data_IF_963377098735
#
_entry.id   IF_963377098735
#
_cell.length_a   1.000
_cell.length_b   1.000
_cell.length_c   1.000
_cell.angle_alpha   90.00
_cell.angle_beta   90.00
_cell.angle_gamma   90.00
#
_symmetry.space_group_name_H-M   'P 1'
#
loop_
_entity.id
_entity.type
_entity.pdbx_description
1 polymer ?
#
# COMPACT_ATOMS: atom_id res chain seq x y z
N UNK A 1 23.03 23.10 -1.23
CA UNK A 1 21.87 22.84 -0.15
C UNK A 1 21.07 23.89 -0.17
N UNK A 2 19.76 23.71 0.38
CA UNK A 2 18.76 24.76 0.33
C UNK A 2 18.31 24.82 2.06
N UNK A 3 18.71 25.52 3.06
CA UNK A 3 18.30 25.90 4.34
C UNK A 3 16.99 25.83 4.58
N UNK A 4 16.46 24.52 5.52
CA UNK A 4 14.97 24.51 5.65
C UNK A 4 14.28 25.55 6.36
N UNK A 5 15.10 26.55 7.14
CA UNK A 5 14.33 27.42 8.09
C UNK A 5 14.51 28.87 7.61
N UNK A 6 15.38 29.17 6.75
CA UNK A 6 15.61 30.63 6.23
C UNK A 6 15.12 30.56 4.55
N UNK A 7 15.33 29.13 4.16
CA UNK A 7 15.00 28.81 2.53
C UNK A 7 16.39 29.47 1.84
N UNK A 8 17.53 29.95 2.58
CA UNK A 8 18.85 30.60 2.07
C UNK A 8 19.33 29.02 1.01
N UNK A 9 20.03 29.28 -0.23
CA UNK A 9 20.93 28.49 -0.61
C UNK A 9 22.15 28.95 -0.60
N UNK A 10 23.37 27.69 0.32
CA UNK A 10 24.55 27.65 0.62
C UNK A 10 25.09 26.38 -0.03
N UNK A 11 26.29 26.20 -0.39
CA UNK A 11 27.19 25.88 -0.60
C UNK A 11 27.30 24.31 0.04
N UNK A 12 27.79 23.60 -0.96
CA UNK A 12 28.10 22.15 -0.41
C UNK A 12 29.52 22.42 -0.08
N UNK A 13 29.02 21.55 1.34
CA UNK A 13 29.61 21.18 1.90
C UNK A 13 30.02 22.09 3.47
N UNK A 14 29.24 22.99 3.34
CA UNK A 14 29.03 23.77 4.43
C UNK A 14 28.11 23.35 5.59
N UNK A 15 28.61 22.99 7.09
CA UNK A 15 28.10 22.43 8.48
C UNK A 15 26.75 23.93 8.81
N UNK A 16 27.00 24.71 8.62
CA UNK A 16 25.77 25.20 9.26
C UNK A 16 25.38 26.69 7.96
N UNK A 17 23.99 27.07 7.71
CA UNK A 17 23.23 28.54 7.22
C UNK A 17 24.33 29.41 7.54
N UNK A 18 24.72 30.07 6.22
CA UNK A 18 25.56 31.14 6.09
C UNK A 18 24.47 32.20 6.61
N UNK A 19 23.40 32.49 7.00
CA UNK A 19 22.44 33.55 7.05
C UNK A 19 21.39 33.30 8.63
N UNK A 20 21.11 32.43 8.56
CA UNK A 20 20.75 32.03 9.94
C UNK A 20 21.33 31.27 11.05
N UNK A 21 21.93 30.53 10.82
CA UNK A 21 23.09 29.48 11.76
C UNK A 21 22.55 27.84 11.55
N UNK A 22 21.37 27.73 11.71
CA UNK A 22 20.75 26.71 11.13
C UNK A 22 21.24 25.01 10.91
N UNK A 23 21.66 23.76 11.58
CA UNK A 23 22.67 22.84 11.08
C UNK A 23 21.71 22.67 9.81
N UNK A 24 22.73 22.93 8.98
CA UNK A 24 21.93 22.27 6.85
C UNK A 24 22.14 21.02 6.31
N UNK A 25 23.28 19.81 7.42
CA UNK A 25 23.62 18.77 6.72
C UNK A 25 22.93 17.62 7.46
N UNK A 26 22.02 17.05 6.31
CA UNK A 26 21.57 16.01 7.04
C UNK A 26 22.59 15.21 7.51
N UNK A 27 21.78 14.29 8.58
CA UNK A 27 22.61 13.74 9.30
C UNK A 27 23.14 12.26 8.30
N UNK A 28 24.28 12.05 8.11
CA UNK A 28 25.12 10.70 7.48
C UNK A 28 23.62 9.40 8.09
N UNK A 29 23.11 9.40 8.58
CA UNK A 29 22.30 7.90 9.15
C UNK A 29 20.71 8.20 8.56
N UNK A 30 20.68 9.44 8.31
CA UNK A 30 19.36 9.88 7.17
C UNK A 30 19.31 8.74 6.39
N UNK A 31 20.35 8.88 5.61
CA UNK A 31 20.35 8.26 3.88
C UNK A 31 20.57 6.83 4.02
N UNK A 32 21.32 6.30 5.10
CA UNK A 32 21.15 4.64 5.20
C UNK A 32 20.52 4.26 6.03
N UNK A 33 19.41 5.35 7.00
CA UNK A 33 17.79 4.87 7.53
C UNK A 33 17.10 4.92 6.31
N UNK A 34 16.98 5.59 5.32
CA UNK A 34 15.57 5.96 3.99
C UNK A 34 16.29 4.36 3.19
N UNK A 35 17.77 4.66 2.83
CA UNK A 35 17.72 2.92 2.26
C UNK A 35 17.28 1.86 2.54
N UNK A 36 17.38 1.17 4.23
CA UNK A 36 16.86 0.43 4.74
C UNK A 36 15.47 0.41 4.64
N UNK A 37 14.89 1.07 5.45
CA UNK A 37 13.32 1.17 4.93
C UNK A 37 13.21 1.45 3.54
N UNK A 38 13.61 1.62 2.26
CA UNK A 38 13.63 1.26 0.89
C UNK A 38 13.77 -0.52 0.84
N UNK A 39 14.15 -0.73 1.22
CA UNK A 39 14.29 -2.27 1.34
C UNK A 39 13.61 -3.53 2.21
N UNK A 40 13.20 -3.05 3.07
CA UNK A 40 12.39 -3.11 3.69
C UNK A 40 10.88 -3.17 3.25
N UNK A 41 10.45 -2.03 2.35
CA UNK A 41 8.98 -2.07 1.94
C UNK A 41 9.33 -3.32 0.85
N UNK A 42 10.38 -3.12 -0.29
CA UNK A 42 10.87 -3.89 -1.44
C UNK A 42 10.28 -5.05 -0.82
N UNK A 43 10.81 -5.70 0.16
CA UNK A 43 10.94 -7.20 0.31
C UNK A 43 9.32 -7.20 1.35
N UNK A 44 8.70 -6.29 1.60
CA UNK A 44 7.15 -6.27 1.78
C UNK A 44 6.46 -6.39 0.68
N UNK A 45 6.88 -5.38 -0.27
CA UNK A 45 5.91 -5.73 -1.13
C UNK A 45 6.37 -7.39 -2.42
N UNK A 46 7.56 -7.92 -1.79
CA UNK A 46 7.87 -9.02 -2.69
C UNK A 46 6.55 -10.14 -1.93
N UNK A 47 6.69 -10.15 -0.37
CA UNK A 47 6.10 -11.11 0.15
C UNK A 47 4.58 -10.66 -0.19
N UNK A 48 4.02 -10.12 -0.35
CA UNK A 48 2.37 -9.37 -0.73
C UNK A 48 2.31 -10.59 -1.81
N UNK A 49 3.41 -10.14 -2.89
CA UNK A 49 3.19 -10.57 -4.33
C UNK A 49 2.99 -12.16 -4.37
N UNK A 50 4.04 -12.94 -3.57
CA UNK A 50 3.99 -14.52 -3.26
C UNK A 50 2.46 -14.90 -2.30
N UNK A 51 2.17 -13.60 -1.52
CA UNK A 51 0.91 -14.11 -0.99
C UNK A 51 -0.45 -14.34 -1.59
N UNK A 52 -0.63 -13.21 -2.51
CA UNK A 52 -1.61 -13.03 -3.50
C UNK A 52 -1.54 -14.31 -4.74
N UNK A 53 0.11 -14.55 -4.82
CA UNK A 53 -0.08 -15.62 -5.94
C UNK A 53 -0.12 -16.86 -5.52
N UNK A 54 -0.66 -17.38 -4.04
CA UNK A 54 -0.98 -18.32 -3.34
C UNK A 54 -2.02 -18.11 -3.12
N UNK A 55 -2.87 -17.22 -2.97
CA UNK A 55 -4.26 -17.08 -2.50
C UNK A 55 -5.10 -17.37 -4.01
N UNK A 56 -4.85 -16.91 -5.24
CA UNK A 56 -4.90 -17.32 -6.27
C UNK A 56 -5.08 -18.47 -6.75
N UNK A 57 -3.93 -19.19 -6.29
CA UNK A 57 -3.95 -20.56 -6.99
C UNK A 57 -4.66 -21.74 -5.76
N UNK A 58 -5.21 -21.20 -4.21
CA UNK A 58 -6.15 -21.88 -3.85
C UNK A 58 -7.47 -21.46 -4.02
N UNK A 59 -7.69 -20.12 -4.82
CA UNK A 59 -9.02 -20.15 -5.07
C UNK A 59 -9.28 -20.72 -6.49
N UNK A 60 -8.34 -20.95 -7.51
CA UNK A 60 -8.23 -22.05 -8.46
C UNK A 60 -8.59 -22.99 -8.14
N UNK A 61 -8.27 -23.24 -6.88
CA UNK A 61 -8.43 -24.60 -6.38
C UNK A 61 -10.41 -25.00 -5.55
N UNK A 62 -11.13 -23.83 -5.98
CA UNK A 62 -12.27 -23.49 -5.18
C UNK A 62 -11.64 -23.25 -3.49
N UNK A 63 -10.86 -23.43 -2.74
CA UNK A 63 -10.47 -23.35 -2.11
C UNK A 63 -10.77 -22.02 -0.99
N UNK A 64 -11.73 -20.81 -1.58
CA UNK A 64 -11.84 -20.22 -1.26
C UNK A 64 -11.72 -19.28 0.48
N UNK A 65 -12.30 -20.19 1.29
CA UNK A 65 -12.26 -19.85 2.50
C UNK A 65 -10.65 -20.18 2.98
N UNK A 66 -9.84 -20.97 2.23
CA UNK A 66 -8.02 -20.88 3.09
C UNK A 66 -7.57 -19.95 1.98
N UNK A 67 -8.13 -19.18 0.92
CA UNK A 67 -7.40 -18.03 -0.15
C UNK A 67 -7.81 -16.77 0.91
N UNK A 68 -9.20 -16.53 1.52
CA UNK A 68 -9.34 -15.41 2.09
C UNK A 68 -8.13 -15.27 3.17
N UNK A 69 -7.79 -15.53 4.13
CA UNK A 69 -6.58 -15.08 4.59
C UNK A 69 -4.96 -15.12 4.77
N UNK A 70 -4.89 -15.43 3.26
CA UNK A 70 -3.38 -15.51 2.74
C UNK A 70 -3.35 -14.42 2.02
N UNK A 71 -4.83 -13.85 1.30
CA UNK A 71 -4.75 -12.49 0.50
C UNK A 71 -5.19 -11.15 1.38
N UNK A 72 -5.74 -11.51 2.79
CA UNK A 72 -5.35 -10.73 3.76
C UNK A 72 -4.16 -10.69 4.77
N UNK A 73 -3.15 -11.62 4.73
CA UNK A 73 -2.21 -11.16 4.82
C UNK A 73 -1.27 -10.51 3.72
N UNK A 74 -1.17 -10.31 2.81
CA UNK A 74 -0.57 -9.65 1.60
C UNK A 74 -1.06 -8.58 1.77
N UNK A 75 -2.71 -8.23 2.10
CA UNK A 75 -2.60 -6.14 2.54
C UNK A 75 -1.92 -5.58 3.31
N UNK A 76 -2.00 -6.74 4.67
CA UNK A 76 -0.99 -6.49 5.87
C UNK A 76 0.53 -6.21 5.48
N UNK A 77 0.99 -6.71 4.77
CA UNK A 77 2.26 -5.96 3.35
C UNK A 77 1.93 -5.07 2.91
N UNK A 78 1.23 -5.02 2.03
CA UNK A 78 0.84 -3.67 1.26
C UNK A 78 -0.59 -3.46 1.27
N UNK A 79 -1.04 -2.60 2.14
CA UNK A 79 -2.24 -1.87 2.30
C UNK A 79 -3.02 -1.08 1.51
N UNK A 80 -1.90 -0.54 0.81
CA UNK A 80 -2.80 0.54 -0.66
C UNK A 80 -2.96 -0.96 -2.10
N UNK A 81 -2.80 -1.91 -2.06
CA UNK A 81 -2.78 -2.50 -3.36
C UNK A 81 -4.46 -2.85 -3.73
N UNK A 82 -4.74 -2.01 -4.45
CA UNK A 82 -6.40 -2.17 -5.20
C UNK A 82 -6.81 -3.64 -5.75
N UNK A 83 -5.20 -4.36 -6.26
CA UNK A 83 -5.57 -5.00 -6.67
C UNK A 83 -5.82 -6.29 -6.11
N UNK A 84 -4.63 -6.25 -4.66
CA UNK A 84 -5.29 -7.13 -3.60
C UNK A 84 -7.24 -7.37 -2.88
N UNK A 85 -7.17 -5.87 -2.80
CA UNK A 85 -8.55 -5.65 -2.32
C UNK A 85 -9.95 -6.12 -3.25
N UNK A 86 -9.70 -6.10 -4.33
CA UNK A 86 -10.14 -6.62 -5.24
C UNK A 86 -10.47 -8.07 -5.49
N UNK A 87 -9.35 -8.67 -5.22
CA UNK A 87 -9.25 -10.31 -5.25
C UNK A 87 -9.83 -11.03 -3.95
N UNK A 88 -10.28 -10.02 -2.89
CA UNK A 88 -10.91 -10.20 -1.25
C UNK A 88 -12.42 -10.15 -1.64
N UNK A 89 -12.34 -8.56 -2.71
CA UNK A 89 -14.35 -8.62 -2.92
C UNK A 89 -14.50 -10.07 -3.87
N UNK A 90 -13.69 -10.60 -4.32
CA UNK A 90 -14.11 -11.93 -5.22
C UNK A 90 -13.79 -12.95 -4.60
N UNK A 91 -13.40 -13.23 -3.32
CA UNK A 91 -13.31 -14.55 -2.51
C UNK A 91 -14.55 -14.73 -1.54
N UNK A 92 -14.55 -13.05 -1.18
CA UNK A 92 -15.70 -12.81 0.14
C UNK A 92 -17.25 -12.79 -0.76
N UNK A 93 -17.61 -12.61 -1.69
CA UNK A 93 -18.73 -12.99 -3.00
C UNK A 93 -18.65 -14.20 -3.38
N UNK A 94 -17.74 -15.08 -3.42
CA UNK A 94 -17.80 -16.53 -3.22
C UNK A 94 -18.16 -17.51 -1.96
N UNK A 95 -18.01 -16.99 -0.60
CA UNK A 95 -17.98 -17.38 0.42
C UNK A 95 -19.43 -16.69 0.55
N UNK A 96 -19.59 -15.97 0.05
CA UNK A 96 -21.43 -15.46 0.58
C UNK A 96 -21.41 -14.20 1.81
N UNK A 97 -20.12 -13.89 1.86
CA UNK A 97 -19.42 -12.83 3.22
C UNK A 97 -20.12 -11.41 2.40
N UNK A 98 -21.20 -10.87 1.88
CA UNK A 98 -21.18 -10.02 1.51
C UNK A 98 -20.89 -8.50 2.39
N UNK A 99 -21.20 -8.62 3.38
CA UNK A 99 -20.78 -7.24 4.13
C UNK A 99 -19.14 -7.06 4.22
N UNK A 100 -18.53 -8.09 4.03
CA UNK A 100 -16.91 -7.72 4.04
C UNK A 100 -16.79 -8.05 2.52
N UNK A 101 -17.42 -8.35 1.40
CA UNK A 101 -17.19 -8.02 0.13
C UNK A 101 -17.69 -6.81 -0.22
N UNK A 102 -18.52 -5.83 0.91
CA UNK A 102 -18.87 -4.12 0.66
C UNK A 102 -17.57 -3.48 0.98
N UNK A 103 -17.28 -3.86 2.50
CA UNK A 103 -15.98 -3.36 3.08
C UNK A 103 -14.68 -3.02 1.88
N UNK A 104 -14.47 -4.24 1.68
CA UNK A 104 -13.39 -3.95 0.43
C UNK A 104 -13.52 -3.47 -0.71
N UNK A 105 -15.00 -3.71 -1.36
CA UNK A 105 -15.04 -2.75 -2.06
C UNK A 105 -14.90 -1.20 -2.35
N UNK A 106 -15.47 -1.15 -1.21
CA UNK A 106 -15.27 0.37 -0.42
C UNK A 106 -13.43 0.69 -0.58
N UNK A 107 -13.09 0.01 -0.18
CA UNK A 107 -11.39 0.54 -0.46
C UNK A 107 -10.62 0.23 -1.68
N UNK A 108 -10.97 -0.28 -2.53
CA UNK A 108 -10.88 -0.45 -3.90
C UNK A 108 -11.35 0.72 -4.71
N UNK A 109 -12.42 1.48 -4.22
CA UNK A 109 -12.85 2.53 -4.79
C UNK A 109 -11.93 3.83 -3.87
N UNK A 110 -11.51 3.85 -2.96
CA UNK A 110 -10.89 5.10 -2.09
C UNK A 110 -9.56 4.92 -2.53
N UNK A 111 -8.90 3.69 -3.10
CA UNK A 111 -7.60 3.18 -3.69
C UNK A 111 -7.63 3.97 -5.70
N UNK A 112 -8.92 3.49 -6.27
CA UNK A 112 -9.08 4.25 -8.05
C UNK A 112 -10.22 4.83 -7.82
N UNK A 113 -10.22 6.37 -7.50
CA UNK A 113 -11.20 7.38 -7.46
C UNK A 113 -12.12 7.74 -8.50
N UNK A 114 -11.43 7.31 -10.28
CA UNK A 114 -11.49 7.47 -11.15
C UNK A 114 -11.97 6.41 -12.00
N UNK A 115 -13.15 5.53 -11.15
CA UNK A 115 -13.05 3.58 -12.15
C UNK A 115 -14.88 3.52 -11.47
N UNK A 116 -15.70 3.84 -12.80
CA UNK A 116 -17.14 4.15 -12.43
C UNK A 116 -17.63 2.65 -12.17
N UNK A 117 -16.66 1.65 -12.82
CA UNK A 117 -16.99 0.11 -12.77
C UNK A 117 -17.05 -0.20 -11.20
N UNK A 118 -16.17 0.28 -10.60
CA UNK A 118 -15.93 0.11 -9.33
C UNK A 118 -17.22 0.55 -8.46
N UNK A 119 -17.79 1.45 -8.37
CA UNK A 119 -18.70 2.16 -7.63
C UNK A 119 -19.98 1.39 -8.51
N UNK A 120 -20.56 1.19 -9.52
CA UNK A 120 -21.35 -0.18 -10.35
C UNK A 120 -21.26 -0.96 -9.53
N UNK A 121 -20.28 -2.19 -9.44
CA UNK A 121 -19.81 -3.77 -8.72
C UNK A 121 -19.73 -3.22 -7.39
N UNK A 122 -20.03 -1.78 -6.62
CA UNK A 122 -20.35 -1.85 -5.26
C UNK A 122 -21.61 -1.37 -4.90
N UNK A 123 -22.38 -0.84 -5.89
CA UNK A 123 -24.24 -0.71 -6.15
C UNK A 123 -24.48 -2.25 -6.12
N UNK A 124 -24.31 -3.10 -7.05
CA UNK A 124 -24.45 -4.48 -7.04
C UNK A 124 -24.36 -5.31 -5.89
N UNK A 125 -23.03 -5.29 -4.82
CA UNK A 125 -23.17 -5.93 -3.68
C UNK A 125 -24.03 -5.37 -2.69
N UNK A 126 -24.44 -3.82 -2.70
CA UNK A 126 -24.89 -3.83 -1.57
C UNK A 126 -26.91 -3.91 -1.92
N UNK A 127 -27.30 -4.61 -2.84
CA UNK A 127 -28.45 -4.81 -3.73
C UNK A 127 -28.70 -6.40 -3.60
N UNK A 128 -27.21 -7.10 -3.32
CA UNK A 128 -27.69 -8.75 -3.15
C UNK A 128 -27.76 -8.87 -2.36
#
# INVERSE_FOLDING_TARGET
MTCTDCQTRNPVGNKFCRECGANIVLPEGSVAAAEVARAESERAAERAAILLSDAHLLADQGKYIGAIPVAEEAILAVPFSASAHSFLVTLYEHTAQNDKAVAAQEKVIELLPNAPKEVARLEKLKRG
#
